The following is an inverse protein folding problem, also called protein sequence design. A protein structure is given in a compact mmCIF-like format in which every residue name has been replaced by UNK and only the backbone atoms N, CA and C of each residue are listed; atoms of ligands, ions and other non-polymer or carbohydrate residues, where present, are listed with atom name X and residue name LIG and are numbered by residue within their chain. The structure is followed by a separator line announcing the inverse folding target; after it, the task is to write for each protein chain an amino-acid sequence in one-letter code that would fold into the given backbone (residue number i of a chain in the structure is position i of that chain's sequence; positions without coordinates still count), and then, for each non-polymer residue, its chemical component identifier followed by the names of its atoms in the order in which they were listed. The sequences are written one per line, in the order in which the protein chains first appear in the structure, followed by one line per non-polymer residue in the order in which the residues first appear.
data_IF_346530645041
#
_entry.id   IF_346530645041
#
_cell.length_a   1.000
_cell.length_b   1.000
_cell.length_c   1.000
_cell.angle_alpha   90.00
_cell.angle_beta   90.00
_cell.angle_gamma   90.00
#
_symmetry.space_group_name_H-M   'P 1'
#
loop_
_entity.id
_entity.type
_entity.pdbx_description
1 polymer ?
#
# COMPACT_ATOMS: atom_id res chain seq x y z
N UNK A 1 -5.01 29.17 2.05
CA UNK A 1 -3.74 28.44 1.55
C UNK A 1 -4.59 26.92 1.87
N UNK A 2 -4.31 26.36 0.61
CA UNK A 2 -5.63 25.18 -0.06
C UNK A 2 -4.68 24.13 0.68
N UNK A 3 -5.28 23.60 2.06
CA UNK A 3 -4.99 22.16 2.98
C UNK A 3 -4.74 21.27 2.06
N UNK A 4 -3.57 20.16 0.93
CA UNK A 4 -3.45 19.44 0.57
C UNK A 4 -3.37 18.55 1.52
N UNK A 5 -4.96 17.36 1.69
CA UNK A 5 -4.56 16.99 2.91
C UNK A 5 -3.86 15.21 2.41
N UNK A 6 -3.27 14.75 3.72
CA UNK A 6 -2.05 14.32 3.66
C UNK A 6 -2.11 12.97 2.70
N UNK A 7 -1.59 12.26 1.46
CA UNK A 7 -2.15 11.29 0.97
C UNK A 7 -0.92 10.74 0.98
N UNK A 8 -1.38 9.07 1.70
CA UNK A 8 -0.91 7.72 2.45
C UNK A 8 -1.03 7.05 0.94
N UNK A 9 0.20 6.49 0.76
CA UNK A 9 -0.04 5.62 -0.63
C UNK A 9 0.90 4.34 -0.42
N UNK A 10 -0.26 3.12 -0.13
CA UNK A 10 0.86 1.65 -0.19
C UNK A 10 1.10 1.19 -1.39
N UNK A 11 2.04 0.94 -1.63
CA UNK A 11 2.83 0.42 -3.13
C UNK A 11 2.67 -0.87 -2.99
N UNK A 12 2.31 -2.07 -3.53
CA UNK A 12 2.55 -3.44 -3.22
C UNK A 12 2.94 -4.30 -5.16
N UNK A 13 4.49 -3.96 -4.93
CA UNK A 13 5.24 -4.24 -5.68
C UNK A 13 6.60 -5.22 -5.26
N UNK A 14 7.11 -6.30 -6.18
CA UNK A 14 7.88 -7.52 -5.66
C UNK A 14 9.00 -6.98 -6.36
N UNK A 15 8.89 -6.49 -7.63
CA UNK A 15 10.13 -5.73 -8.17
C UNK A 15 11.08 -4.80 -7.58
N UNK A 16 12.07 -4.83 -7.21
CA UNK A 16 13.34 -3.33 -6.98
C UNK A 16 13.13 -1.99 -7.71
N UNK A 17 13.23 -2.87 -8.76
CA UNK A 17 13.66 -1.72 -10.00
C UNK A 17 12.21 -1.36 -9.93
N UNK A 18 10.56 -1.54 -10.18
CA UNK A 18 9.57 -0.68 -10.50
C UNK A 18 9.22 -0.40 -9.60
N UNK A 19 9.63 -0.86 -8.24
CA UNK A 19 9.28 0.07 -6.84
C UNK A 19 10.39 1.60 -7.12
N UNK A 20 11.44 1.54 -7.22
CA UNK A 20 12.47 2.71 -7.43
C UNK A 20 12.00 3.70 -8.70
N UNK A 21 11.51 2.65 -9.78
CA UNK A 21 10.88 4.03 -10.65
C UNK A 21 9.68 4.82 -9.79
N UNK A 22 8.43 3.49 -9.39
CA UNK A 22 7.54 4.38 -8.72
C UNK A 22 7.69 5.24 -7.50
N UNK A 23 8.60 5.01 -6.72
CA UNK A 23 8.68 5.62 -5.71
C UNK A 23 9.23 7.21 -6.08
N UNK A 24 10.76 7.58 -7.66
CA UNK A 24 11.19 8.72 -7.91
C UNK A 24 9.82 9.52 -8.92
N UNK A 25 8.84 9.21 -9.40
CA UNK A 25 7.67 9.54 -10.26
C UNK A 25 6.83 9.93 -8.98
N UNK A 26 6.26 8.77 -7.64
CA UNK A 26 5.16 10.06 -7.12
C UNK A 26 6.12 11.58 -6.04
N UNK A 27 7.70 10.63 -5.69
CA UNK A 27 8.64 12.26 -5.39
C UNK A 27 8.17 13.39 -6.33
N UNK A 28 8.57 13.15 -7.67
CA UNK A 28 8.89 14.33 -8.62
C UNK A 28 7.33 15.31 -8.55
N UNK A 29 6.17 14.61 -8.65
CA UNK A 29 5.35 15.55 -8.48
C UNK A 29 4.57 15.99 -6.96
N UNK A 30 5.47 15.59 -5.57
CA UNK A 30 4.76 15.49 -4.69
C UNK A 30 3.53 15.35 -3.81
N UNK A 31 3.46 14.14 -4.62
CA UNK A 31 1.98 13.11 -5.07
C UNK A 31 1.54 12.70 -3.27
N UNK A 32 2.83 12.26 -2.60
CA UNK A 32 2.49 11.18 -1.21
C UNK A 32 3.76 12.39 -0.29
N UNK A 33 2.83 12.19 1.18
CA UNK A 33 3.72 12.84 1.45
C UNK A 33 4.36 11.19 2.10
N UNK A 34 3.73 9.98 2.67
CA UNK A 34 4.43 8.71 2.77
C UNK A 34 4.17 7.92 1.99
N UNK A 35 4.99 7.01 1.18
CA UNK A 35 4.36 5.87 0.99
C UNK A 35 5.24 4.52 1.44
N UNK A 36 4.78 3.56 1.73
CA UNK A 36 4.86 2.67 2.19
C UNK A 36 4.94 0.96 0.99
N UNK A 37 6.12 0.37 1.43
CA UNK A 37 6.23 -0.49 0.17
C UNK A 37 6.30 -2.18 0.83
N UNK A 38 4.72 -2.52 0.44
CA UNK A 38 5.69 -4.52 0.37
C UNK A 38 5.64 -4.81 -0.50
N UNK A 39 6.59 -5.27 -0.23
CA UNK A 39 7.30 -6.68 -1.48
C UNK A 39 6.65 -7.88 -2.21
N UNK A 40 5.38 -8.63 -1.09
CA UNK A 40 4.34 -9.64 -1.78
C UNK A 40 3.32 -9.11 -1.09
N UNK A 41 2.03 -9.75 -1.53
CA UNK A 41 0.95 -10.05 -1.15
C UNK A 41 0.87 -10.18 0.03
N UNK A 42 1.59 -11.15 0.93
CA UNK A 42 1.25 -11.29 2.29
C UNK A 42 1.42 -10.68 3.31
N UNK A 43 3.03 -9.44 3.16
CA UNK A 43 3.18 -8.36 3.80
C UNK A 43 2.30 -7.34 3.63
N UNK A 44 1.15 -7.66 1.72
CA UNK A 44 0.32 -6.36 1.87
C UNK A 44 -1.30 -6.79 2.54
N UNK A 45 -1.65 -8.10 2.84
CA UNK A 45 -2.35 -8.86 3.86
C UNK A 45 -2.04 -8.33 5.12
N UNK A 46 -0.53 -8.35 5.74
CA UNK A 46 -0.33 -8.35 7.20
C UNK A 46 -0.62 -6.80 7.37
N UNK A 47 0.13 -5.58 6.36
CA UNK A 47 -0.58 -4.37 6.52
C UNK A 47 -1.81 -4.34 6.93
N UNK A 48 -2.86 -4.83 6.74
CA UNK A 48 -3.99 -4.57 6.60
C UNK A 48 -5.35 -5.40 7.78
N UNK A 49 -4.36 -6.76 7.68
CA UNK A 49 -4.99 -8.11 8.72
C UNK A 49 -4.12 -8.46 9.88
N UNK A 50 -2.80 -7.89 9.80
CA UNK A 50 -2.31 -8.49 11.22
C UNK A 50 -1.98 -7.48 12.36
N UNK A 51 -1.57 -8.28 13.36
CA UNK A 51 -1.80 -8.35 14.97
C UNK A 51 -1.34 -6.26 15.01
N UNK A 52 -1.64 -5.78 15.69
CA UNK A 52 -1.27 -4.60 16.59
C UNK A 52 0.01 -4.30 16.75
N UNK A 53 0.99 -3.98 15.80
CA UNK A 53 2.54 -3.74 16.61
C UNK A 53 3.04 -4.33 15.07
N UNK A 54 2.78 -4.35 13.70
CA UNK A 54 3.45 -4.27 12.46
C UNK A 54 4.30 -3.35 12.03
N UNK A 55 5.18 -3.17 11.77
CA UNK A 55 5.88 -2.15 11.60
C UNK A 55 5.16 -1.19 10.88
N UNK A 56 4.62 -1.53 9.66
CA UNK A 56 3.78 -0.51 8.84
C UNK A 56 2.39 -0.29 9.11
N UNK A 57 2.14 -0.94 10.05
CA UNK A 57 0.91 -0.49 11.42
C UNK A 57 1.46 0.88 12.25
N UNK A 58 2.59 0.90 12.48
CA UNK A 58 2.92 1.24 14.12
C UNK A 58 2.41 2.89 13.99
N UNK A 59 1.59 3.46 13.16
CA UNK A 59 0.73 4.93 13.51
C UNK A 59 -0.27 4.93 12.59
N UNK A 60 -1.42 5.19 13.28
CA UNK A 60 -2.64 4.93 12.43
C UNK A 60 -3.05 5.81 11.32
N UNK A 61 -2.46 5.49 10.40
CA UNK A 61 -1.96 5.91 9.09
C UNK A 61 -2.93 4.62 7.92
N UNK A 62 -3.94 4.83 7.97
CA UNK A 62 -4.68 4.08 6.66
C UNK A 62 -4.37 5.25 5.39
N UNK A 63 -3.59 3.71 4.18
CA UNK A 63 -3.53 4.38 3.40
C UNK A 63 -4.62 4.75 2.74
N UNK A 64 -4.97 5.82 1.92
CA UNK A 64 -5.89 6.93 0.82
C UNK A 64 -5.81 5.88 -0.22
N UNK A 65 -5.14 5.32 -1.02
CA UNK A 65 -4.42 4.68 -2.04
C UNK A 65 -3.48 3.68 -2.13
N UNK A 66 -4.23 2.56 -2.67
CA UNK A 66 -3.29 1.28 -3.00
C UNK A 66 -2.85 0.92 -4.42
N UNK A 67 -1.45 0.93 -4.66
CA UNK A 67 -1.17 1.01 -5.74
C UNK A 67 -0.66 -0.59 -5.90
N UNK A 68 -1.40 -1.33 -6.53
CA UNK A 68 -1.13 -3.32 -6.41
C UNK A 68 -0.89 -3.55 -7.94
N UNK A 69 0.31 -4.54 -7.83
CA UNK A 69 0.35 -5.29 -8.92
C UNK A 69 -0.51 -6.29 -9.19
N UNK A 70 -0.30 -7.22 -10.09
CA UNK A 70 -1.11 -8.47 -9.70
C UNK A 70 -0.58 -9.42 -9.53
N UNK A 71 0.95 -9.70 -10.14
CA UNK A 71 1.75 -10.16 -10.16
C UNK A 71 2.35 -10.97 -8.98
N UNK A 72 2.39 -11.08 -7.85
CA UNK A 72 2.78 -10.90 -6.83
C UNK A 72 3.52 -12.30 -6.53
N UNK A 73 4.89 -12.47 -5.86
CA UNK A 73 5.18 -13.39 -5.07
C UNK A 73 3.73 -13.76 -4.13
N UNK A 74 4.13 -15.20 -3.26
CA UNK A 74 3.77 -15.50 -1.75
C UNK A 74 2.06 -15.59 -1.84
N UNK A 75 1.57 -14.41 -2.31
CA UNK A 75 -0.06 -14.24 -2.48
C UNK A 75 -0.76 -13.06 -3.38
N UNK A 76 -1.16 -13.87 -4.54
CA UNK A 76 -1.79 -13.21 -5.90
C UNK A 76 -2.32 -12.01 -5.84
N UNK A 77 -2.22 -11.06 -6.67
CA UNK A 77 -2.81 -9.60 -6.54
C UNK A 77 -4.05 -9.59 -6.64
N UNK A 78 -4.37 -10.31 -7.34
CA UNK A 78 -5.83 -10.52 -7.51
C UNK A 78 -6.68 -10.63 -6.07
N UNK A 79 -5.73 -11.75 -5.29
CA UNK A 79 -6.12 -12.65 -4.03
C UNK A 79 -6.40 -11.48 -2.48
N UNK A 80 -5.11 -11.00 -2.92
CA UNK A 80 -4.89 -9.48 -1.94
C UNK A 80 -6.37 -8.37 -2.33
N UNK A 81 -6.59 -8.21 -3.79
CA UNK A 81 -7.73 -7.21 -3.80
C UNK A 81 -9.08 -8.27 -3.60
N UNK A 82 -9.41 -9.63 -3.90
CA UNK A 82 -10.69 -10.00 -3.33
C UNK A 82 -10.80 -9.63 -1.56
N UNK A 83 -9.57 -10.35 -0.57
CA UNK A 83 -9.93 -10.07 0.27
C UNK A 83 -10.26 -8.78 1.15
N UNK A 84 -9.08 -7.48 0.37
CA UNK A 84 -9.65 -5.90 1.06
C UNK A 84 -10.67 -5.55 0.29
N UNK A 85 -11.70 -5.94 -1.06
CA UNK A 85 -12.97 -6.11 -1.32
C UNK A 85 -14.06 -6.76 -0.68
N UNK A 86 -13.48 -7.83 0.29
CA UNK A 86 -14.38 -8.55 0.84
C UNK A 86 -14.51 -8.23 2.65
N UNK A 87 -13.66 -7.08 3.27
CA UNK A 87 -13.93 -6.94 4.48
C UNK A 87 -14.12 -5.32 4.69
N UNK A 88 -15.11 -5.39 5.85
CA UNK A 88 -15.78 -3.89 6.20
C UNK A 88 -14.73 -2.86 6.00
N UNK A 89 -13.81 -2.93 6.84
CA UNK A 89 -12.56 -1.99 7.19
C UNK A 89 -12.09 -1.74 6.47
N UNK A 90 -11.77 -2.60 5.38
CA UNK A 90 -11.25 -2.30 3.80
C UNK A 90 -12.12 -2.13 2.54
N UNK A 91 -13.01 -2.56 2.52
CA UNK A 91 -14.26 -2.75 1.14
C UNK A 91 -14.01 -1.09 0.60
N UNK A 92 -13.60 -0.04 1.65
CA UNK A 92 -14.52 1.26 0.70
C UNK A 92 -12.69 2.10 0.59
N UNK A 93 -11.95 1.23 0.74
CA UNK A 93 -10.55 1.72 0.25
C UNK A 93 -10.25 1.76 -1.38
#
# INVERSE_FOLDING_TARGET
MTGHSEVEILLVEDNPSDVELTLRALKARNLANQVFVARDGAEALEFFFGDQGHPLREIGVTPRVILLDLKLPKVDGLEVLRRLKGDERTRAL
#
